data_IF_167671434162
#
_entry.id   IF_167671434162
#
_cell.length_a   1.000
_cell.length_b   1.000
_cell.length_c   1.000
_cell.angle_alpha   90.00
_cell.angle_beta   90.00
_cell.angle_gamma   90.00
#
_symmetry.space_group_name_H-M   'P 1'
#
loop_
_entity.id
_entity.type
_entity.pdbx_description
1 polymer ?
#
# COMPACT_ATOMS: atom_id res chain seq x y z
N UNK A 1 17.69 -26.17 -21.24
CA UNK A 1 17.24 -24.75 -21.15
C UNK A 1 16.57 -24.67 -19.74
N UNK A 2 16.98 -23.69 -19.07
CA UNK A 2 16.25 -22.79 -17.97
C UNK A 2 15.90 -21.74 -18.66
N UNK A 3 14.50 -21.68 -18.55
CA UNK A 3 14.29 -20.42 -18.81
C UNK A 3 14.34 -19.17 -17.93
N UNK A 4 14.61 -17.94 -17.97
CA UNK A 4 15.08 -17.33 -17.33
C UNK A 4 13.93 -16.15 -16.92
N UNK A 5 12.88 -17.29 -15.91
CA UNK A 5 11.58 -16.36 -15.64
C UNK A 5 12.25 -15.01 -14.82
N UNK A 6 12.53 -13.91 -15.15
CA UNK A 6 12.42 -12.63 -14.36
C UNK A 6 11.42 -12.42 -13.90
N UNK A 7 11.06 -12.08 -12.51
CA UNK A 7 10.08 -11.34 -11.80
C UNK A 7 8.62 -11.06 -12.67
N UNK A 8 7.63 -11.70 -12.39
CA UNK A 8 6.30 -11.84 -13.11
C UNK A 8 6.44 -10.54 -12.32
N UNK A 9 6.54 -9.26 -13.54
CA UNK A 9 6.11 -7.88 -13.36
C UNK A 9 4.67 -7.69 -13.98
N UNK A 10 3.82 -7.39 -13.28
CA UNK A 10 2.39 -7.48 -13.63
C UNK A 10 2.10 -6.37 -15.43
N UNK A 11 1.78 -6.53 -16.15
CA UNK A 11 1.92 -5.95 -17.47
C UNK A 11 0.80 -4.56 -17.28
N UNK A 12 -0.07 -4.54 -15.99
CA UNK A 12 -0.66 -3.67 -15.45
C UNK A 12 -0.98 -3.23 -13.95
N UNK A 13 -0.53 -2.10 -13.72
CA UNK A 13 -1.23 -1.90 -12.21
C UNK A 13 -2.55 -2.51 -11.49
N UNK A 14 -2.52 -3.21 -10.52
CA UNK A 14 -3.56 -3.59 -10.09
C UNK A 14 -4.17 -2.67 -9.36
N UNK A 15 -5.40 -2.14 -9.55
CA UNK A 15 -5.85 -1.12 -8.49
C UNK A 15 -7.33 -1.55 -8.21
N UNK A 16 -7.86 -2.93 -8.39
CA UNK A 16 -9.21 -3.47 -7.43
C UNK A 16 -8.50 -4.20 -6.62
N UNK A 17 -7.47 -4.47 -6.48
CA UNK A 17 -6.47 -4.66 -5.02
C UNK A 17 -6.25 -3.89 -4.14
N UNK A 18 -5.99 -4.20 -2.67
CA UNK A 18 -5.23 -3.03 -2.20
C UNK A 18 -3.76 -3.28 -2.00
N UNK A 19 -2.71 -2.15 -2.20
CA UNK A 19 -1.65 -2.33 -1.93
C UNK A 19 -1.03 -1.27 -0.56
N UNK A 20 0.12 -2.09 -0.30
CA UNK A 20 0.45 -1.58 0.97
C UNK A 20 1.48 -0.35 1.03
N UNK A 21 1.92 -0.16 -0.01
CA UNK A 21 2.43 0.85 -0.36
C UNK A 21 1.87 2.42 -0.36
N UNK A 22 0.26 1.78 -1.03
CA UNK A 22 -0.17 3.16 -1.49
C UNK A 22 -1.21 3.38 -0.40
N UNK A 23 -1.39 1.91 0.43
CA UNK A 23 -2.04 2.59 2.05
C UNK A 23 -0.77 3.01 2.84
N UNK A 24 0.47 3.07 2.60
CA UNK A 24 1.43 4.06 3.68
C UNK A 24 1.21 5.32 2.93
N UNK A 25 1.24 5.45 1.11
CA UNK A 25 0.88 6.84 1.32
C UNK A 25 -0.44 7.30 1.85
N UNK A 26 -1.48 6.91 1.85
CA UNK A 26 -2.56 7.36 2.62
C UNK A 26 -2.38 7.64 4.31
N UNK A 27 -1.46 6.74 5.07
CA UNK A 27 -0.92 7.25 5.83
C UNK A 27 -0.42 8.50 6.41
N UNK A 28 0.33 8.77 5.25
CA UNK A 28 1.07 9.76 5.10
C UNK A 28 0.42 10.94 5.22
N UNK A 29 -0.94 11.34 4.41
CA UNK A 29 -1.78 11.92 4.23
C UNK A 29 -1.10 12.15 2.72
N UNK A 30 -0.67 11.53 1.76
CA UNK A 30 -0.79 11.56 0.27
C UNK A 30 -2.24 11.53 -0.62
N UNK A 31 -1.93 11.73 -1.49
CA UNK A 31 -2.64 11.25 -2.70
C UNK A 31 -3.04 10.10 -3.63
N UNK A 32 -1.63 9.42 -3.54
CA UNK A 32 -1.28 8.14 -4.38
C UNK A 32 -1.70 7.03 -4.03
N UNK A 33 -3.25 6.69 -3.70
CA UNK A 33 -3.78 6.04 -3.23
C UNK A 33 -5.17 5.67 -3.81
N UNK A 34 -5.89 4.81 -4.36
CA UNK A 34 -7.16 4.24 -4.29
C UNK A 34 -8.31 4.20 -3.78
N UNK A 35 -9.23 3.85 -4.03
CA UNK A 35 -10.51 3.62 -2.60
C UNK A 35 -9.96 2.23 -1.94
N UNK A 36 -9.78 1.43 -3.02
CA UNK A 36 -9.47 -0.11 -2.08
C UNK A 36 -8.14 -0.30 -1.12
N UNK A 37 -7.47 1.13 -1.26
CA UNK A 37 -6.32 1.61 -0.46
C UNK A 37 -7.00 1.98 0.48
N UNK A 38 -7.76 3.43 0.49
CA UNK A 38 -8.46 4.00 1.68
C UNK A 38 -9.26 3.44 2.90
N UNK A 39 -9.77 2.06 2.04
CA UNK A 39 -11.08 1.09 2.32
C UNK A 39 -9.97 0.05 3.46
N UNK A 40 -8.97 -0.39 2.77
CA UNK A 40 -8.01 -1.57 3.41
C UNK A 40 -7.19 -0.77 4.71
N UNK A 41 -6.71 0.86 4.59
CA UNK A 41 -6.29 1.39 5.82
C UNK A 41 -6.69 1.84 6.84
N UNK A 42 -7.89 2.15 6.50
CA UNK A 42 -9.04 2.63 7.42
C UNK A 42 -9.46 1.42 8.21
N UNK A 43 -9.83 0.06 7.58
CA UNK A 43 -9.84 -1.23 8.45
C UNK A 43 -8.24 -1.96 9.34
N UNK A 44 -7.80 -1.01 8.91
CA UNK A 44 -6.38 -1.31 9.54
C UNK A 44 -6.09 -0.54 10.87
N UNK A 45 -6.55 1.35 10.76
CA UNK A 45 -6.65 2.29 11.93
C UNK A 45 -7.39 1.49 12.98
N UNK A 46 -8.72 0.91 12.64
CA UNK A 46 -9.57 0.19 13.45
C UNK A 46 -8.80 -0.79 14.28
N UNK A 47 -8.04 -1.73 13.92
CA UNK A 47 -7.25 -2.50 14.49
C UNK A 47 -6.35 -2.12 15.36
N UNK A 48 -5.37 -1.09 14.20
CA UNK A 48 -3.76 -0.59 14.99
C UNK A 48 -4.15 0.69 14.53
N UNK A 49 -4.41 1.91 15.89
CA UNK A 49 -4.68 3.03 15.71
C UNK A 49 -3.49 3.96 15.66
N UNK A 50 -2.55 3.35 15.83
CA UNK A 50 -0.48 4.02 15.76
C UNK A 50 -0.33 3.43 14.66
N UNK A 51 -0.77 2.72 13.88
CA UNK A 51 -0.27 2.69 12.37
C UNK A 51 0.43 4.02 11.77
N UNK A 52 -1.07 5.12 11.50
CA UNK A 52 -0.34 6.02 11.10
C UNK A 52 0.77 6.81 11.30
N UNK A 53 0.56 7.16 12.45
CA UNK A 53 1.94 7.81 13.72
C UNK A 53 2.95 7.02 13.22
N UNK A 54 3.10 5.46 13.15
CA UNK A 54 4.18 4.78 13.03
C UNK A 54 4.92 5.34 11.47
N UNK A 55 4.26 5.31 10.58
CA UNK A 55 4.17 5.20 9.11
C UNK A 55 4.95 6.80 9.10
N UNK A 56 4.38 8.16 9.87
CA UNK A 56 4.97 9.18 9.79
C UNK A 56 6.58 9.52 10.39
N UNK A 57 7.00 8.97 11.53
CA UNK A 57 7.86 8.72 12.25
C UNK A 57 9.03 8.11 11.55
N UNK A 58 8.72 7.38 10.68
CA UNK A 58 9.69 6.39 9.54
C UNK A 58 10.40 7.43 8.67
N UNK A 59 9.35 8.90 8.67
CA UNK A 59 10.04 10.18 7.76
C UNK A 59 10.60 11.08 8.31
N UNK A 60 11.00 11.08 9.58
CA UNK A 60 11.50 11.96 10.26
C UNK A 60 13.43 12.22 9.81
#
# INVERSE_FOLDING_TARGET
MVRDDGPDVPDELDLDSPNAARMYDYYLGGSQNFAVDRAAAEQQLAVLPDVAATARANRA
#
